data_IF_637385790251
#
_entry.id   IF_637385790251
#
_cell.length_a   1.000
_cell.length_b   1.000
_cell.length_c   1.000
_cell.angle_alpha   90.00
_cell.angle_beta   90.00
_cell.angle_gamma   90.00
#
_symmetry.space_group_name_H-M   'P 1'
#
loop_
_entity.id
_entity.type
_entity.pdbx_description
1 polymer ?
#
# COMPACT_ATOMS: atom_id res chain seq x y z
N UNK A 1 -42.16 -13.21 6.67
CA UNK A 1 -40.75 -13.88 6.76
C UNK A 1 -40.42 -14.77 5.70
N UNK A 2 -39.20 -14.31 5.82
CA UNK A 2 -38.61 -14.34 4.50
C UNK A 2 -38.17 -15.48 4.73
N UNK A 3 -37.99 -15.96 3.28
CA UNK A 3 -37.63 -17.59 3.32
C UNK A 3 -36.17 -17.88 3.36
N UNK A 4 -35.38 -18.42 3.61
CA UNK A 4 -34.00 -19.16 4.05
C UNK A 4 -33.55 -18.56 2.09
N UNK A 5 -34.06 -19.58 1.19
CA UNK A 5 -34.02 -19.34 -0.26
C UNK A 5 -33.93 -17.74 -0.58
N UNK A 6 -34.98 -16.72 0.01
CA UNK A 6 -34.78 -15.25 -0.64
C UNK A 6 -33.31 -14.54 0.28
N UNK A 7 -33.33 -14.66 1.33
CA UNK A 7 -31.64 -14.55 1.73
C UNK A 7 -30.73 -15.22 1.44
N UNK A 8 -30.81 -16.16 0.79
CA UNK A 8 -29.41 -16.93 0.09
C UNK A 8 -29.34 -16.29 -1.82
N UNK A 9 -30.43 -16.43 -2.20
CA UNK A 9 -30.47 -15.45 -3.48
C UNK A 9 -29.98 -14.31 -3.59
N UNK A 10 -30.70 -13.50 -2.25
CA UNK A 10 -29.82 -11.77 -1.88
C UNK A 10 -28.85 -11.85 -1.71
N UNK A 11 -27.85 -12.49 -1.19
CA UNK A 11 -26.83 -12.70 -0.83
C UNK A 11 -25.71 -13.02 -2.23
N UNK A 12 -26.27 -13.79 -3.00
CA UNK A 12 -25.53 -14.54 -4.22
C UNK A 12 -25.70 -13.81 -5.63
N UNK A 13 -26.53 -12.55 -5.26
CA UNK A 13 -26.72 -11.29 -6.32
C UNK A 13 -25.78 -10.04 -5.87
N UNK A 14 -25.57 -10.00 -4.50
CA UNK A 14 -24.57 -9.27 -4.20
C UNK A 14 -23.06 -9.73 -3.94
N UNK A 15 -22.57 -11.11 -4.29
CA UNK A 15 -21.32 -11.58 -4.60
C UNK A 15 -21.12 -11.53 -6.04
N UNK A 16 -22.28 -11.52 -7.11
CA UNK A 16 -21.97 -11.31 -8.37
C UNK A 16 -21.90 -10.46 -8.73
N UNK A 17 -22.85 -9.43 -7.98
CA UNK A 17 -22.68 -7.71 -8.36
C UNK A 17 -21.18 -7.39 -8.14
N UNK A 18 -20.98 -7.77 -6.93
CA UNK A 18 -19.57 -7.60 -6.04
C UNK A 18 -18.06 -7.56 -6.90
N UNK A 19 -17.72 -9.10 -7.95
CA UNK A 19 -17.79 -9.40 -8.60
C UNK A 19 -16.99 -9.33 -10.14
N UNK A 20 -18.08 -8.48 -10.39
CA UNK A 20 -17.96 -7.84 -11.67
C UNK A 20 -17.89 -6.21 -11.70
N UNK A 21 -16.01 -6.13 -11.21
CA UNK A 21 -15.90 -5.01 -10.99
C UNK A 21 -15.57 -3.58 -11.70
N UNK A 22 -16.33 -3.85 -13.32
CA UNK A 22 -16.29 -2.72 -14.68
C UNK A 22 -17.93 -2.26 -14.59
N UNK A 23 -18.73 -2.81 -13.60
CA UNK A 23 -19.93 -2.03 -13.95
C UNK A 23 -19.93 -0.62 -12.46
N UNK A 24 -19.99 0.61 -13.25
CA UNK A 24 -20.08 1.92 -12.81
C UNK A 24 -21.35 1.76 -12.35
N UNK A 25 -22.35 0.99 -12.17
CA UNK A 25 -23.77 1.13 -11.83
C UNK A 25 -24.13 0.02 -10.67
N UNK A 26 -22.90 -0.52 -10.32
CA UNK A 26 -23.07 -1.54 -9.43
C UNK A 26 -23.40 -0.80 -8.14
N UNK A 27 -23.27 0.44 -6.90
CA UNK A 27 -23.28 0.86 -6.38
C UNK A 27 -24.91 1.40 -6.44
N UNK A 28 -25.32 2.13 -7.65
CA UNK A 28 -26.65 2.47 -7.85
C UNK A 28 -27.33 1.10 -7.48
N UNK A 29 -27.17 -0.02 -8.24
CA UNK A 29 -28.09 -0.89 -8.15
C UNK A 29 -28.24 -1.85 -7.10
N UNK A 30 -27.04 -1.66 -6.14
CA UNK A 30 -27.26 -2.52 -4.60
C UNK A 30 -27.99 -1.25 -4.00
N UNK A 31 -27.74 -0.06 -4.03
CA UNK A 31 -28.73 0.81 -3.26
C UNK A 31 -30.29 0.84 -3.61
N UNK A 32 -30.46 0.37 -5.02
CA UNK A 32 -31.68 0.16 -5.16
C UNK A 32 -32.57 -1.26 -4.91
N UNK A 33 -31.44 -2.17 -4.93
CA UNK A 33 -31.97 -3.35 -3.97
C UNK A 33 -32.43 -3.35 -2.50
N UNK A 34 -31.30 -2.07 -1.52
CA UNK A 34 -32.02 -1.92 -0.28
C UNK A 34 -32.70 -0.79 -0.53
N UNK A 35 -33.34 -0.23 -1.35
CA UNK A 35 -34.62 1.02 -0.82
C UNK A 35 -35.64 -0.08 -1.05
N UNK A 36 -35.92 -1.28 -1.69
CA UNK A 36 -37.21 -2.39 -1.70
C UNK A 36 -37.93 -2.80 -0.12
N UNK A 37 -38.62 -1.74 0.29
CA UNK A 37 -39.02 -2.36 1.91
C UNK A 37 -38.61 -2.27 2.87
N UNK A 38 -39.37 -1.40 4.25
CA UNK A 38 -38.69 -1.31 4.80
C UNK A 38 -38.54 -1.82 6.03
N UNK A 39 -39.86 -2.94 5.90
CA UNK A 39 -40.07 -4.21 6.94
C UNK A 39 -38.90 -5.46 6.77
N UNK A 40 -37.79 -5.33 5.28
CA UNK A 40 -36.98 -6.19 5.69
C UNK A 40 -35.07 -5.55 5.60
N UNK A 41 -35.81 -4.68 6.26
CA UNK A 41 -34.29 -3.54 6.07
C UNK A 41 -33.33 -4.35 6.74
N UNK A 42 -34.11 -4.27 7.84
CA UNK A 42 -32.96 -4.99 9.21
C UNK A 42 -32.62 -6.60 8.80
N UNK A 43 -33.08 -7.45 8.13
CA UNK A 43 -32.54 -8.77 7.97
C UNK A 43 -31.16 -8.18 6.78
N UNK A 44 -31.83 -7.46 5.97
CA UNK A 44 -31.07 -7.13 4.63
C UNK A 44 -29.98 -6.20 5.11
N UNK A 45 -29.95 -5.35 7.00
CA UNK A 45 -28.80 -4.96 6.80
C UNK A 45 -27.74 -5.91 7.68
N UNK A 46 -28.67 -6.92 8.19
CA UNK A 46 -27.59 -7.97 9.25
C UNK A 46 -26.96 -8.75 8.02
N UNK A 47 -27.64 -9.42 6.98
CA UNK A 47 -27.09 -10.19 6.01
C UNK A 47 -25.59 -9.64 5.24
N UNK A 48 -25.93 -7.89 5.09
CA UNK A 48 -24.72 -7.28 4.96
C UNK A 48 -23.18 -6.96 5.89
N UNK A 49 -23.85 -6.93 6.80
CA UNK A 49 -23.04 -7.01 7.89
C UNK A 49 -22.20 -8.45 8.53
N UNK A 50 -23.09 -9.47 8.15
CA UNK A 50 -22.22 -10.72 7.72
C UNK A 50 -21.14 -11.01 6.59
N UNK A 51 -21.80 -10.32 5.43
CA UNK A 51 -20.92 -10.47 4.36
C UNK A 51 -19.99 -9.53 4.62
N UNK A 52 -19.67 -8.42 5.21
CA UNK A 52 -18.47 -7.50 5.26
C UNK A 52 -18.21 -8.00 6.62
N UNK A 53 -18.46 -8.72 7.28
CA UNK A 53 -17.36 -9.53 8.34
C UNK A 53 -16.38 -10.85 7.55
N UNK A 54 -17.39 -11.22 7.07
CA UNK A 54 -16.49 -12.09 6.17
C UNK A 54 -15.73 -12.19 4.74
N UNK A 55 -16.12 -10.63 4.17
CA UNK A 55 -14.87 -10.34 3.72
C UNK A 55 -13.82 -9.57 4.19
N UNK A 56 -14.12 -8.93 5.26
CA UNK A 56 -12.82 -8.52 6.26
C UNK A 56 -11.79 -9.62 6.69
N UNK A 57 -12.50 -11.25 7.26
CA UNK A 57 -11.98 -11.90 7.46
C UNK A 57 -11.33 -12.37 6.60
N UNK A 58 -11.63 -12.94 5.01
CA UNK A 58 -11.39 -13.25 3.91
C UNK A 58 -9.66 -12.29 3.59
N UNK A 59 -9.87 -11.28 4.21
CA UNK A 59 -8.77 -9.83 3.77
C UNK A 59 -8.13 -9.92 4.70
N UNK A 60 -8.20 -10.27 5.65
CA UNK A 60 -7.05 -10.45 7.07
C UNK A 60 -6.25 -11.77 6.48
N UNK A 61 -7.15 -12.97 6.30
CA UNK A 61 -6.51 -14.17 6.04
C UNK A 61 -5.22 -14.16 5.23
N UNK A 62 -5.71 -13.35 3.98
CA UNK A 62 -4.96 -13.61 2.29
C UNK A 62 -3.97 -12.45 2.63
N UNK A 63 -3.93 -11.15 3.34
CA UNK A 63 -2.86 -10.21 3.64
C UNK A 63 -1.88 -11.17 4.48
N UNK A 64 -1.86 -11.89 5.92
CA UNK A 64 -1.02 -12.89 6.24
C UNK A 64 -0.11 -13.59 5.56
N UNK A 65 -0.73 -14.55 4.82
CA UNK A 65 -0.33 -15.08 3.97
C UNK A 65 0.48 -14.48 2.91
N UNK A 66 0.17 -13.47 2.24
CA UNK A 66 0.94 -12.51 1.78
C UNK A 66 2.33 -12.31 2.34
N UNK A 67 1.78 -11.89 3.49
CA UNK A 67 3.60 -11.16 4.70
C UNK A 67 4.22 -12.34 4.93
N UNK A 68 3.73 -14.15 4.91
CA UNK A 68 4.44 -15.13 4.95
C UNK A 68 5.29 -15.54 3.74
N UNK A 69 4.75 -15.25 2.40
CA UNK A 69 5.36 -15.49 1.36
C UNK A 69 6.50 -14.51 1.20
N UNK A 70 6.10 -13.24 1.27
CA UNK A 70 6.88 -12.34 1.24
C UNK A 70 8.17 -12.24 2.08
N UNK A 71 7.98 -12.87 3.34
CA UNK A 71 8.87 -13.42 4.34
C UNK A 71 9.98 -14.18 3.49
N UNK A 72 9.43 -15.30 3.50
CA UNK A 72 9.92 -16.65 2.89
C UNK A 72 11.01 -16.02 1.66
N UNK A 73 10.26 -15.30 0.80
CA UNK A 73 10.73 -14.30 -0.65
C UNK A 73 12.33 -13.69 0.06
N UNK A 74 11.83 -12.67 0.69
CA UNK A 74 13.01 -12.11 1.51
C UNK A 74 14.24 -13.17 1.60
N UNK A 75 13.83 -14.18 2.48
CA UNK A 75 14.60 -15.16 3.37
C UNK A 75 15.71 -15.40 1.95
N UNK A 76 14.69 -16.25 0.64
CA UNK A 76 15.59 -16.89 -0.25
C UNK A 76 16.18 -15.72 -0.95
N UNK A 77 15.89 -14.53 -0.97
CA UNK A 77 16.49 -13.37 -1.71
C UNK A 77 18.01 -12.92 -0.82
N UNK A 78 18.02 -13.13 0.36
CA UNK A 78 19.10 -12.90 1.41
C UNK A 78 20.21 -14.32 1.42
N UNK A 79 19.78 -15.43 0.87
CA UNK A 79 20.54 -16.17 1.03
C UNK A 79 20.98 -16.67 -0.46
N UNK A 80 20.53 -15.98 -1.30
CA UNK A 80 21.35 -15.89 -2.93
C UNK A 80 22.25 -14.99 -2.89
N UNK A 81 21.80 -13.81 -2.13
CA UNK A 81 23.00 -12.56 -1.66
C UNK A 81 23.86 -13.19 -0.98
N UNK A 82 23.77 -13.87 -0.22
CA UNK A 82 24.83 -14.46 0.44
C UNK A 82 26.08 -15.24 -0.77
N UNK A 83 25.14 -16.25 -1.21
CA UNK A 83 26.02 -16.96 -2.21
C UNK A 83 26.81 -16.22 -3.28
N UNK A 84 25.99 -15.03 -3.74
CA UNK A 84 26.95 -14.69 -4.57
C UNK A 84 27.87 -13.73 -3.95
N UNK A 85 27.72 -13.20 -2.69
CA UNK A 85 28.75 -12.39 -1.91
C UNK A 85 30.28 -13.47 -1.75
N UNK A 86 30.00 -14.87 -1.28
CA UNK A 86 31.17 -16.27 -1.30
C UNK A 86 31.60 -16.12 -2.11
N UNK A 87 30.72 -16.38 -3.74
CA UNK A 87 31.15 -16.65 -4.67
C UNK A 87 32.14 -15.30 -5.43
N UNK A 88 31.94 -14.34 -5.07
CA UNK A 88 32.68 -13.11 -5.49
C UNK A 88 34.13 -13.00 -4.68
N UNK A 89 33.91 -13.51 -3.17
CA UNK A 89 34.87 -13.45 -2.68
C UNK A 89 36.07 -14.38 -2.80
N UNK A 90 35.29 -15.62 -3.19
CA UNK A 90 36.05 -17.08 -3.54
C UNK A 90 36.91 -16.54 -5.17
N UNK A 91 36.35 -16.31 -5.87
CA UNK A 91 36.78 -15.61 -7.60
C UNK A 91 37.93 -14.52 -7.30
N UNK A 92 37.74 -13.10 -6.20
CA UNK A 92 38.76 -12.14 -6.09
C UNK A 92 40.11 -12.98 -5.23
N UNK A 93 40.00 -13.74 -4.69
CA UNK A 93 40.87 -14.73 -3.87
C UNK A 93 42.03 -15.06 -5.13
N UNK A 94 41.13 -16.10 -6.31
CA UNK A 94 41.74 -16.37 -6.81
C UNK A 94 42.53 -15.54 -8.50
N UNK A 95 41.97 -14.21 -7.94
CA UNK A 95 42.46 -13.03 -9.17
C UNK A 95 41.47 -13.19 -10.46
N UNK A 96 40.24 -13.92 -10.11
CA UNK A 96 40.09 -14.47 -11.98
C UNK A 96 38.76 -13.80 -12.10
N UNK A 97 38.95 -12.79 -13.00
CA UNK A 97 37.54 -11.57 -12.83
C UNK A 97 36.78 -12.18 -13.90
N UNK A 98 36.82 -13.43 -14.95
CA UNK A 98 35.94 -14.02 -15.53
C UNK A 98 36.19 -15.20 -15.28
N UNK A 99 35.19 -16.25 -15.71
CA UNK A 99 34.74 -17.19 -15.87
C UNK A 99 33.70 -17.79 -16.29
N UNK A 100 34.01 -18.35 -17.36
CA UNK A 100 33.09 -19.17 -18.43
C UNK A 100 32.81 -20.49 -18.04
N UNK A 101 31.71 -21.53 -17.70
CA UNK A 101 31.60 -22.82 -17.54
C UNK A 101 30.67 -22.84 -18.85
N UNK A 102 30.34 -24.30 -18.89
CA UNK A 102 29.67 -24.97 -19.68
C UNK A 102 28.55 -24.19 -20.22
N UNK A 103 27.50 -23.63 -18.97
CA UNK A 103 26.40 -23.16 -19.04
C UNK A 103 25.91 -21.76 -19.32
N UNK A 104 26.95 -21.28 -17.76
CA UNK A 104 26.66 -19.85 -17.66
C UNK A 104 27.88 -18.86 -17.69
N UNK A 105 27.87 -17.68 -17.30
CA UNK A 105 29.60 -16.70 -17.93
C UNK A 105 29.09 -16.04 -16.72
N UNK A 106 30.41 -15.85 -15.48
CA UNK A 106 30.29 -15.76 -14.08
C UNK A 106 31.52 -14.60 -14.45
N UNK A 107 31.06 -12.77 -14.01
CA UNK A 107 32.22 -11.68 -14.32
C UNK A 107 31.48 -10.70 -13.04
N UNK A 108 33.17 -10.61 -12.86
CA UNK A 108 33.02 -9.86 -11.07
C UNK A 108 33.02 -7.80 -12.23
N UNK A 109 32.11 -8.04 -12.69
CA UNK A 109 31.47 -6.53 -13.01
C UNK A 109 31.76 -5.23 -11.85
N UNK A 110 32.61 -4.16 -11.86
CA UNK A 110 32.33 -3.03 -10.74
C UNK A 110 30.34 -3.04 -11.19
N UNK A 111 29.71 -2.03 -10.22
CA UNK A 111 28.35 -1.82 -10.18
C UNK A 111 28.11 -0.81 -11.35
N UNK A 112 27.44 -0.95 -11.90
CA UNK A 112 26.68 0.23 -12.88
C UNK A 112 26.62 1.46 -12.14
N UNK A 113 26.12 2.65 -13.00
CA UNK A 113 25.45 3.77 -12.36
C UNK A 113 27.03 4.54 -12.28
N UNK A 114 26.65 5.95 -11.62
CA UNK A 114 27.28 6.75 -10.89
C UNK A 114 28.18 6.32 -9.83
N UNK A 115 29.55 6.50 -9.59
CA UNK A 115 30.20 6.21 -8.64
C UNK A 115 29.73 7.07 -7.49
N UNK A 116 29.43 6.09 -6.05
CA UNK A 116 28.96 6.65 -4.70
C UNK A 116 29.29 8.16 -4.49
N UNK A 117 28.77 8.97 -4.46
CA UNK A 117 29.46 10.35 -3.96
C UNK A 117 29.76 10.29 -2.07
N UNK A 118 30.73 9.94 -1.65
CA UNK A 118 31.23 10.09 -0.12
C UNK A 118 31.56 10.84 0.50
N UNK A 119 30.24 11.72 1.10
CA UNK A 119 30.49 13.14 1.62
C UNK A 119 31.47 12.73 2.88
N UNK A 120 32.34 13.37 3.34
CA UNK A 120 33.39 13.05 4.48
C UNK A 120 32.00 13.55 5.56
N UNK A 121 32.48 12.56 6.51
CA UNK A 121 31.61 12.42 8.37
C UNK A 121 31.82 13.73 9.16
N UNK A 122 32.63 14.83 9.08
CA UNK A 122 33.23 16.32 9.40
C UNK A 122 32.19 17.52 8.78
N UNK A 123 31.24 16.73 7.58
CA UNK A 123 31.01 17.79 7.10
C UNK A 123 29.51 18.31 7.80
N UNK A 124 29.76 19.47 7.75
CA UNK A 124 28.44 20.03 8.78
C UNK A 124 27.39 20.76 7.45
N UNK A 125 26.31 20.44 7.56
CA UNK A 125 24.88 20.75 6.56
C UNK A 125 25.54 22.07 6.25
N UNK A 126 25.23 23.04 7.38
CA UNK A 126 25.43 24.09 7.56
C UNK A 126 26.65 25.17 7.06
N UNK A 127 27.84 24.40 7.10
CA UNK A 127 29.34 24.85 6.51
C UNK A 127 29.65 24.30 5.06
N UNK A 128 28.37 24.18 4.24
CA UNK A 128 28.37 23.96 2.94
C UNK A 128 27.93 25.12 2.66
N UNK A 129 28.97 25.40 1.13
CA UNK A 129 28.96 26.44 0.54
C UNK A 129 28.00 26.29 -0.28
N UNK A 130 26.68 27.98 -0.02
CA UNK A 130 25.62 27.71 -0.94
C UNK A 130 24.96 27.08 -2.18
N UNK A 131 26.18 26.67 -2.73
CA UNK A 131 25.77 25.73 -4.23
C UNK A 131 25.56 24.20 -4.02
N UNK A 132 25.95 24.01 -2.94
CA UNK A 132 25.67 22.09 -2.51
C UNK A 132 24.89 22.17 -1.67
N UNK A 133 23.77 23.34 -1.40
CA UNK A 133 22.62 23.20 -0.42
C UNK A 133 21.67 23.35 -1.22
N UNK A 134 20.79 22.26 -0.34
CA UNK A 134 19.58 21.91 -1.05
C UNK A 134 18.56 22.37 0.09
N UNK A 135 18.01 23.77 -0.15
CA UNK A 135 16.84 24.48 0.53
C UNK A 135 16.12 23.56 0.51
N UNK A 136 14.82 23.06 1.06
CA UNK A 136 13.73 21.97 0.89
C UNK A 136 12.49 23.13 2.11
N UNK A 137 11.44 23.75 1.20
CA UNK A 137 10.40 24.61 1.89
C UNK A 137 9.07 23.54 1.68
N UNK A 138 8.93 22.93 3.09
CA UNK A 138 7.65 22.50 2.83
C UNK A 138 6.32 23.15 3.86
N UNK A 139 5.09 22.97 3.08
CA UNK A 139 3.81 23.54 3.88
C UNK A 139 3.61 22.67 5.13
N UNK A 140 3.70 23.76 6.50
CA UNK A 140 3.23 23.38 7.69
C UNK A 140 1.93 22.98 7.81
N UNK A 141 1.93 22.59 7.52
CA UNK A 141 -0.25 21.83 7.37
C UNK A 141 -0.86 21.78 8.73
N UNK A 142 0.43 21.92 9.73
CA UNK A 142 -0.71 22.27 11.06
C UNK A 142 -0.39 23.87 11.54
N UNK A 143 0.24 24.10 11.34
CA UNK A 143 0.54 26.00 11.48
C UNK A 143 -0.60 26.33 10.62
N UNK A 144 -0.56 26.00 9.26
CA UNK A 144 -1.79 26.25 8.05
C UNK A 144 -3.45 25.78 8.86
N UNK A 145 -3.46 24.90 9.92
CA UNK A 145 -4.75 24.62 10.12
C UNK A 145 -5.13 25.38 11.46
N UNK A 146 -4.62 25.79 12.12
CA UNK A 146 -4.29 26.48 13.06
C UNK A 146 -5.03 27.98 13.16
N UNK A 147 -4.02 28.27 12.20
CA UNK A 147 -4.17 29.82 11.62
C UNK A 147 -5.71 30.14 10.43
N UNK A 148 -6.25 29.25 9.88
CA UNK A 148 -7.37 29.08 9.42
C UNK A 148 -8.30 28.92 10.66
N UNK A 149 -8.32 27.65 11.77
CA UNK A 149 -9.21 28.12 12.90
C UNK A 149 -9.45 28.86 13.58
N UNK A 150 -8.03 29.70 14.13
CA UNK A 150 -7.93 31.12 14.31
C UNK A 150 -8.70 32.45 13.51
N UNK A 151 -8.67 32.17 12.01
CA UNK A 151 -9.83 33.13 11.72
C UNK A 151 -8.45 34.35 10.91
N UNK A 152 -7.22 33.49 10.58
CA UNK A 152 -6.33 34.70 9.44
C UNK A 152 -6.55 34.74 8.02
N UNK A 153 -7.13 35.62 7.42
CA UNK A 153 -7.01 35.41 6.14
C UNK A 153 -5.91 35.48 5.19
N UNK A 154 -5.10 35.17 5.31
CA UNK A 154 -3.69 34.59 4.37
C UNK A 154 -4.04 33.13 4.55
N UNK A 155 -4.68 32.44 5.62
CA UNK A 155 -4.34 31.09 5.85
C UNK A 155 -5.64 30.65 5.21
N UNK A 156 -6.48 31.15 5.02
CA UNK A 156 -8.13 30.68 4.33
C UNK A 156 -8.35 30.94 2.66
N UNK A 157 -7.28 31.89 2.62
CA UNK A 157 -6.72 31.91 0.97
C UNK A 157 -6.04 30.81 0.45
N UNK A 158 -5.46 30.09 1.31
CA UNK A 158 -4.53 29.05 0.58
C UNK A 158 -5.13 27.94 1.08
N UNK A 159 -5.61 27.30 2.15
CA UNK A 159 -6.83 25.95 2.47
C UNK A 159 -7.97 26.34 2.64
N UNK A 160 -9.02 25.40 2.58
CA UNK A 160 -9.82 25.38 3.23
C UNK A 160 -10.39 24.26 3.84
N UNK A 161 -11.44 23.96 4.70
CA UNK A 161 -11.61 22.84 5.83
C UNK A 161 -12.81 22.07 5.17
N UNK A 162 -12.18 20.94 4.85
CA UNK A 162 -13.56 20.27 3.99
C UNK A 162 -14.58 19.50 5.47
N UNK A 163 -15.65 18.95 4.76
CA UNK A 163 -16.43 18.37 5.76
C UNK A 163 -15.63 17.08 6.34
N UNK A 164 -16.28 16.78 7.68
CA UNK A 164 -16.06 15.90 7.95
C UNK A 164 -16.71 14.46 7.48
N UNK A 165 -15.93 13.45 6.55
CA UNK A 165 -16.79 12.30 6.20
C UNK A 165 -17.37 11.05 7.02
N UNK A 166 -18.45 10.83 6.59
CA UNK A 166 -19.24 9.74 7.43
C UNK A 166 -19.23 8.58 6.92
N UNK A 167 -18.41 7.62 8.11
CA UNK A 167 -18.01 6.05 8.18
C UNK A 167 -19.01 5.00 9.48
N UNK A 168 -19.67 4.36 8.70
CA UNK A 168 -20.21 3.26 9.35
C UNK A 168 -19.25 2.52 10.27
N UNK A 169 -19.74 2.55 11.74
CA UNK A 169 -19.14 1.55 12.47
C UNK A 169 -19.95 0.31 13.13
N UNK A 170 -19.29 -0.68 12.58
CA UNK A 170 -19.86 -1.91 12.60
C UNK A 170 -19.39 -2.43 14.17
N UNK A 171 -20.09 -2.73 15.33
CA UNK A 171 -19.59 -2.86 16.90
C UNK A 171 -19.90 -4.54 17.03
#
# INVERSE_FOLDING_TARGET
>A
MNTLFEITADIRLLEELLDNADDQNQEQTILNFLADSQADLKTKVDNYVELIQELQARAIARKDRAKQIQELARNDESKAKRLKTLLQTHLQSLDIKRLDTERHRVTIAKNGGKAPLILREDLNVEDLPQQFQKVTIEPDTTAIREAIEAGDETAQAIAHLGERGQSIRIK
#
